data_IF_801300302944
#
_entry.id   IF_801300302944
#
_cell.length_a   1.000
_cell.length_b   1.000
_cell.length_c   1.000
_cell.angle_alpha   90.00
_cell.angle_beta   90.00
_cell.angle_gamma   90.00
#
_symmetry.space_group_name_H-M   'P 1'
#
loop_
_entity.id
_entity.type
_entity.pdbx_description
1 polymer ?
#
# COMPACT_ATOMS: atom_id res chain seq x y z
N UNK A 1 -21.05 49.66 -50.19
CA UNK A 1 -20.20 50.22 -48.90
C UNK A 1 -20.54 48.84 -48.14
N UNK A 2 -18.83 48.57 -48.16
CA UNK A 2 -18.47 47.55 -47.48
C UNK A 2 -19.70 46.36 -45.92
N UNK A 3 -19.28 45.22 -46.59
CA UNK A 3 -19.97 44.27 -45.53
C UNK A 3 -18.67 43.82 -44.44
N UNK A 4 -18.22 44.20 -44.06
CA UNK A 4 -17.03 43.63 -42.50
C UNK A 4 -17.64 42.47 -42.06
N UNK A 5 -16.90 41.37 -43.05
CA UNK A 5 -16.74 39.97 -41.87
C UNK A 5 -15.52 39.97 -40.68
N UNK A 6 -16.26 39.83 -39.24
CA UNK A 6 -15.42 39.36 -38.12
C UNK A 6 -15.66 38.26 -38.51
N UNK A 7 -14.26 38.11 -38.77
CA UNK A 7 -13.49 36.36 -38.41
C UNK A 7 -13.46 36.27 -36.78
N UNK A 8 -14.47 35.96 -35.89
CA UNK A 8 -13.88 34.95 -34.65
C UNK A 8 -13.21 34.02 -34.66
N UNK A 9 -11.76 33.99 -34.44
CA UNK A 9 -11.04 32.96 -33.36
C UNK A 9 -11.62 32.72 -32.70
N UNK A 10 -11.99 31.69 -32.77
CA UNK A 10 -12.57 30.43 -31.07
C UNK A 10 -11.08 30.21 -31.20
N UNK A 11 -10.77 30.23 -30.12
CA UNK A 11 -9.48 29.74 -29.35
C UNK A 11 -10.13 28.22 -28.62
N UNK A 12 -9.57 27.30 -29.55
CA UNK A 12 -9.64 26.23 -28.73
C UNK A 12 -8.85 25.75 -27.53
N UNK A 13 -8.94 26.37 -26.73
CA UNK A 13 -8.05 25.64 -25.17
C UNK A 13 -8.68 24.41 -25.15
N UNK A 14 -7.75 23.20 -25.48
CA UNK A 14 -7.70 22.03 -25.08
C UNK A 14 -7.30 21.94 -23.76
N UNK A 15 -8.00 21.59 -22.82
CA UNK A 15 -7.82 20.80 -21.28
C UNK A 15 -6.39 20.15 -21.56
N UNK A 16 -5.43 20.70 -21.11
CA UNK A 16 -4.25 20.16 -21.26
C UNK A 16 -4.43 19.02 -19.87
N UNK A 17 -4.62 17.95 -19.49
CA UNK A 17 -5.17 16.54 -18.62
C UNK A 17 -3.86 17.06 -17.97
N UNK A 18 -3.75 17.79 -16.95
CA UNK A 18 -2.43 17.66 -16.08
C UNK A 18 -2.45 16.43 -15.82
N UNK A 19 -0.92 15.37 -16.31
CA UNK A 19 -0.80 14.17 -16.15
C UNK A 19 -0.12 14.20 -14.47
N UNK A 20 -0.58 13.65 -13.38
CA UNK A 20 -0.32 13.67 -12.14
C UNK A 20 0.60 13.23 -11.78
N UNK A 21 1.47 14.19 -11.09
CA UNK A 21 3.05 14.38 -11.78
C UNK A 21 3.77 12.60 -11.41
N UNK A 22 3.39 11.82 -9.97
CA UNK A 22 3.68 10.46 -10.06
C UNK A 22 3.79 9.45 -11.09
N UNK A 23 2.88 10.13 -12.42
CA UNK A 23 2.85 9.09 -13.84
C UNK A 23 4.31 9.48 -14.47
N UNK A 24 4.85 10.01 -14.43
CA UNK A 24 6.36 10.30 -14.78
C UNK A 24 7.33 9.33 -14.74
N UNK A 25 7.76 8.84 -15.59
CA UNK A 25 8.36 7.29 -15.59
C UNK A 25 9.50 7.25 -13.74
N UNK A 26 10.46 8.54 -14.62
CA UNK A 26 11.61 8.82 -13.69
C UNK A 26 10.76 8.98 -12.19
N UNK A 27 9.67 9.85 -12.01
CA UNK A 27 8.92 10.14 -10.53
C UNK A 27 8.30 8.60 -10.33
N UNK A 28 7.90 8.20 -10.75
CA UNK A 28 7.55 6.73 -10.55
C UNK A 28 8.46 5.60 -9.89
N UNK A 29 9.52 5.44 -10.31
CA UNK A 29 11.01 4.77 -10.34
C UNK A 29 11.47 5.14 -9.14
N UNK A 30 11.73 6.73 -8.81
CA UNK A 30 12.11 6.97 -7.42
C UNK A 30 11.01 6.98 -6.47
N UNK A 31 9.68 7.34 -6.41
CA UNK A 31 8.74 6.88 -5.52
C UNK A 31 8.71 5.20 -5.17
N UNK A 32 8.80 4.66 -5.91
CA UNK A 32 8.92 3.04 -5.77
C UNK A 32 9.91 2.84 -4.94
N UNK A 33 11.12 3.17 -5.39
CA UNK A 33 12.54 2.67 -4.36
C UNK A 33 12.31 3.57 -2.94
N UNK A 34 11.95 4.88 -2.98
CA UNK A 34 11.47 5.05 -1.70
C UNK A 34 10.52 4.66 -0.50
N UNK A 35 9.52 3.69 -1.40
CA UNK A 35 8.68 2.76 -0.48
C UNK A 35 9.17 1.66 -0.30
N UNK A 36 9.85 1.00 -1.62
CA UNK A 36 10.26 -0.74 -1.65
C UNK A 36 11.48 -0.82 -0.99
N UNK A 37 12.42 0.23 -0.96
CA UNK A 37 14.28 -0.53 -0.60
C UNK A 37 13.88 -0.23 1.16
N UNK A 38 13.36 0.84 1.76
CA UNK A 38 13.58 1.36 3.14
C UNK A 38 12.00 0.42 3.53
N UNK A 39 12.85 0.46 5.20
CA UNK A 39 11.79 0.21 6.42
C UNK A 39 11.67 1.38 7.35
N UNK A 40 10.11 1.46 7.22
CA UNK A 40 10.18 2.46 8.48
C UNK A 40 10.86 2.67 9.80
N UNK A 41 10.39 1.36 10.45
CA UNK A 41 11.48 1.06 11.54
C UNK A 41 12.01 0.12 11.54
N UNK A 42 13.64 0.44 11.04
CA UNK A 42 14.96 -0.58 11.86
C UNK A 42 15.94 -0.30 10.93
N UNK A 43 17.09 -0.31 11.27
CA UNK A 43 18.57 -0.58 10.62
C UNK A 43 18.83 -1.99 9.76
N UNK A 44 18.00 -2.25 8.51
CA UNK A 44 18.33 -3.19 7.41
C UNK A 44 18.92 -2.20 6.12
N UNK A 45 19.68 -3.29 5.21
CA UNK A 45 19.91 -3.04 4.20
C UNK A 45 18.89 -2.67 3.47
N UNK A 46 18.95 -1.48 2.09
CA UNK A 46 17.69 -1.26 1.30
C UNK A 46 18.01 -2.10 0.17
N UNK A 47 17.10 -3.05 0.42
CA UNK A 47 16.82 -3.93 -0.76
C UNK A 47 15.00 -4.36 -0.63
N UNK A 48 14.98 -4.78 -1.64
CA UNK A 48 13.32 -5.20 -1.96
C UNK A 48 13.05 -6.52 -0.82
N UNK A 49 12.11 -6.72 -0.68
CA UNK A 49 11.55 -7.39 0.67
C UNK A 49 10.33 -7.76 -0.68
N UNK A 50 9.68 -9.05 -0.38
CA UNK A 50 9.02 -9.95 -1.16
C UNK A 50 8.56 -11.01 -0.72
N UNK A 51 6.73 -11.49 -0.82
CA UNK A 51 6.53 -12.51 -0.40
C UNK A 51 6.54 -13.96 -1.62
N UNK A 52 7.30 -15.30 -1.26
CA UNK A 52 7.46 -16.26 -2.60
C UNK A 52 6.79 -17.29 -2.32
N UNK A 53 5.78 -17.08 -1.10
CA UNK A 53 4.46 -18.28 -0.61
C UNK A 53 3.43 -17.91 -0.10
N UNK A 54 2.45 -18.42 -0.70
CA UNK A 54 0.76 -17.82 -0.19
C UNK A 54 1.04 -16.94 1.07
N UNK A 55 -0.02 -15.60 1.02
CA UNK A 55 -0.06 -14.95 2.22
C UNK A 55 -1.08 -15.47 2.80
N UNK A 56 -1.25 -16.18 4.32
CA UNK A 56 -1.84 -16.71 5.12
C UNK A 56 -2.67 -15.70 6.68
N UNK A 57 -3.45 -15.11 6.52
CA UNK A 57 -3.80 -14.25 7.21
C UNK A 57 -4.52 -14.63 8.49
N UNK A 58 -3.95 -14.33 9.74
CA UNK A 58 -5.04 -14.31 11.18
C UNK A 58 -5.05 -13.14 11.51
N UNK A 59 -6.36 -13.35 12.10
CA UNK A 59 -7.06 -12.37 12.53
C UNK A 59 -7.24 -12.28 14.24
N UNK A 60 -6.06 -11.74 15.54
CA UNK A 60 -6.24 -11.68 16.85
C UNK A 60 -7.53 -10.32 17.03
N UNK A 61 -8.63 -10.87 17.45
CA UNK A 61 -9.57 -10.11 17.68
C UNK A 61 -9.78 -9.76 18.99
N UNK A 62 -9.42 -8.57 19.89
CA UNK A 62 -9.33 -8.17 21.42
C UNK A 62 -10.14 -7.47 21.31
N UNK A 63 -11.17 -7.28 20.72
CA UNK A 63 -11.95 -6.10 20.81
C UNK A 63 -13.29 -6.03 20.47
N UNK A 64 -14.39 -5.35 20.23
CA UNK A 64 -15.95 -5.28 19.47
C UNK A 64 -15.98 -5.99 18.41
N UNK A 65 -17.18 -5.47 17.20
CA UNK A 65 -17.27 -5.48 15.87
C UNK A 65 -16.71 -6.23 14.92
N UNK A 66 -16.27 -7.47 15.34
CA UNK A 66 -15.29 -8.35 15.00
C UNK A 66 -16.21 -8.61 13.35
N UNK A 67 -17.27 -9.13 12.89
CA UNK A 67 -17.66 -8.60 11.99
C UNK A 67 -17.67 -7.74 10.80
N UNK A 68 -17.16 -6.31 11.17
CA UNK A 68 -17.21 -5.27 10.76
C UNK A 68 -15.30 -5.40 10.17
N UNK A 69 -14.63 -5.70 11.09
CA UNK A 69 -13.12 -5.56 11.23
C UNK A 69 -12.89 -6.85 10.39
N UNK A 70 -13.35 -7.88 10.54
CA UNK A 70 -13.53 -9.32 9.14
C UNK A 70 -13.85 -8.93 8.04
N UNK A 71 -14.80 -8.29 7.95
CA UNK A 71 -15.49 -7.63 6.55
C UNK A 71 -14.64 -6.83 5.89
N UNK A 72 -13.90 -6.06 6.76
CA UNK A 72 -13.43 -4.51 5.86
C UNK A 72 -11.98 -5.51 5.44
N UNK A 73 -11.16 -6.31 6.28
CA UNK A 73 -10.35 -6.96 6.35
C UNK A 73 -10.21 -7.82 4.56
N UNK A 74 -10.99 -8.34 5.00
CA UNK A 74 -11.55 -9.51 3.94
C UNK A 74 -11.74 -9.18 2.57
N UNK A 75 -12.17 -7.79 2.33
CA UNK A 75 -12.86 -6.82 0.83
C UNK A 75 -11.05 -6.30 0.68
N UNK A 76 -10.46 -5.67 1.58
CA UNK A 76 -9.08 -5.17 1.10
C UNK A 76 -7.98 -6.20 0.93
N UNK A 77 -7.99 -7.79 1.55
CA UNK A 77 -7.00 -9.01 1.17
C UNK A 77 -7.58 -9.85 -0.33
N UNK A 78 -8.96 -9.71 -0.81
CA UNK A 78 -9.46 -9.92 -2.25
C UNK A 78 -8.96 -9.02 -3.13
N UNK A 79 -8.86 -7.51 -2.64
CA UNK A 79 -8.09 -6.69 -3.58
C UNK A 79 -6.59 -6.62 -3.74
N UNK A 80 -5.62 -6.78 -2.75
CA UNK A 80 -4.50 -6.88 -2.87
C UNK A 80 -4.02 -8.34 -4.15
N UNK A 81 -5.07 -8.84 -3.70
CA UNK A 81 -4.79 -10.43 -4.37
C UNK A 81 -5.30 -10.38 -5.80
N UNK A 82 -6.42 -9.51 -6.51
CA UNK A 82 -6.57 -9.20 -7.78
C UNK A 82 -5.18 -8.36 -8.27
N UNK A 83 -4.66 -7.34 -7.48
CA UNK A 83 -3.48 -6.49 -7.93
C UNK A 83 -2.58 -7.02 -8.04
N UNK A 84 -1.78 -7.88 -7.25
CA UNK A 84 -0.74 -8.61 -6.97
C UNK A 84 -0.56 -10.19 -7.78
N UNK A 85 -1.68 -10.83 -7.69
CA UNK A 85 -1.37 -12.08 -8.53
C UNK A 85 -1.51 -13.36 -7.10
N UNK A 86 -0.87 -12.77 -6.08
CA UNK A 86 -0.38 -13.11 -4.87
C UNK A 86 -1.64 -14.39 -4.47
N UNK A 87 -1.64 -15.47 -3.99
CA UNK A 87 -2.75 -15.76 -2.91
C UNK A 87 -2.86 -16.02 -1.52
N UNK A 88 -3.88 -14.73 -1.60
CA UNK A 88 -3.70 -13.99 -0.31
C UNK A 88 -5.34 -14.94 0.19
N UNK A 89 -5.50 -15.48 1.23
CA UNK A 89 -6.74 -15.83 2.47
C UNK A 89 -6.23 -15.68 3.97
N UNK A 90 -7.19 -15.44 4.81
CA UNK A 90 -7.59 -15.77 5.71
C UNK A 90 -7.44 -17.09 6.10
N UNK A 91 -6.99 -17.30 7.60
CA UNK A 91 -7.00 -18.72 8.24
C UNK A 91 -7.58 -18.57 9.67
N UNK A 92 -8.29 -19.60 10.10
CA UNK A 92 -8.94 -19.92 11.35
C UNK A 92 -7.99 -19.82 12.85
N UNK A 93 -7.16 -20.61 12.53
CA UNK A 93 -6.03 -20.44 13.70
C UNK A 93 -4.24 -19.92 13.32
N UNK A 94 -3.90 -19.25 14.22
CA UNK A 94 -2.55 -18.57 14.49
C UNK A 94 -1.42 -19.35 13.87
N UNK A 95 -1.30 -20.69 14.19
CA UNK A 95 -0.04 -21.44 13.62
C UNK A 95 0.03 -21.92 11.83
N UNK A 96 -0.95 -21.39 11.12
CA UNK A 96 -1.20 -21.16 9.82
C UNK A 96 -1.24 -20.21 9.51
N UNK A 97 -0.67 -19.26 9.83
CA UNK A 97 -0.53 -17.96 9.39
C UNK A 97 0.81 -17.21 8.91
N UNK A 98 1.16 -17.01 8.78
CA UNK A 98 2.37 -15.65 8.00
C UNK A 98 1.99 -14.41 8.02
N UNK A 99 1.29 -14.10 8.24
CA UNK A 99 0.30 -12.17 8.25
C UNK A 99 -0.67 -12.25 9.98
N UNK A 100 -0.32 -11.34 10.79
CA UNK A 100 -1.29 -11.57 11.67
C UNK A 100 -1.32 -10.24 11.92
N UNK A 101 -2.94 -9.60 11.63
CA UNK A 101 -3.41 -9.01 12.25
C UNK A 101 -4.36 -8.77 13.39
N UNK A 102 -3.80 -7.81 14.37
CA UNK A 102 -3.93 -8.00 15.85
C UNK A 102 -4.87 -6.61 16.09
N UNK A 103 -6.23 -6.53 15.96
CA UNK A 103 -6.87 -5.89 16.36
C UNK A 103 -7.47 -5.50 17.85
N UNK A 104 -6.73 -4.52 18.39
CA UNK A 104 -6.40 -4.08 20.15
C UNK A 104 -7.21 -2.59 21.04
N UNK A 105 -6.77 -2.54 22.05
CA UNK A 105 -7.51 -1.59 22.47
C UNK A 105 -5.83 -0.60 22.84
N UNK A 106 -5.83 0.93 22.76
CA UNK A 106 -4.67 1.82 23.30
C UNK A 106 -4.04 1.13 24.26
N UNK A 107 -4.77 0.97 25.33
CA UNK A 107 -4.27 0.74 26.78
C UNK A 107 -3.63 -0.95 26.70
N UNK A 108 -3.17 -1.51 25.80
CA UNK A 108 -2.74 -3.05 25.68
C UNK A 108 -1.62 -2.53 24.21
N UNK A 109 -1.64 -1.28 23.82
CA UNK A 109 -0.83 -1.87 22.52
C UNK A 109 0.27 -1.58 22.26
N UNK A 110 1.06 -1.34 23.45
CA UNK A 110 2.38 -1.09 24.00
C UNK A 110 2.79 -2.97 23.91
N UNK A 111 2.04 -4.04 24.86
CA UNK A 111 2.41 -4.82 24.88
C UNK A 111 2.03 -5.69 23.53
N UNK A 112 1.24 -5.51 22.64
CA UNK A 112 1.06 -6.14 21.50
C UNK A 112 1.90 -5.81 20.83
N UNK A 113 2.06 -5.05 20.37
CA UNK A 113 3.32 -4.40 19.67
C UNK A 113 4.63 -5.31 19.85
N UNK A 114 4.68 -5.16 21.36
CA UNK A 114 6.38 -5.72 22.00
C UNK A 114 5.56 -7.51 21.44
N UNK A 115 4.74 -8.52 21.34
CA UNK A 115 4.93 -9.47 21.02
C UNK A 115 4.82 -9.52 19.54
N UNK A 116 4.02 -8.60 18.71
CA UNK A 116 3.79 -9.07 17.23
C UNK A 116 5.55 -9.04 16.65
N UNK A 117 5.78 -7.70 16.97
CA UNK A 117 6.78 -6.78 15.89
C UNK A 117 8.48 -6.39 16.79
N UNK A 118 8.04 -7.21 18.10
CA UNK A 118 9.57 -7.23 19.68
C UNK A 118 9.26 -5.79 20.05
N UNK A 119 9.84 -5.78 21.46
CA UNK A 119 10.18 -4.97 21.70
C UNK A 119 10.95 -3.19 21.49
N UNK A 120 11.73 -3.48 20.66
CA UNK A 120 12.55 -2.13 20.04
C UNK A 120 10.99 -1.68 19.02
N UNK A 121 9.94 -1.91 18.77
CA UNK A 121 8.97 -1.86 18.23
C UNK A 121 7.81 -0.39 19.02
N UNK A 122 7.90 -0.62 20.26
CA UNK A 122 7.08 0.16 21.43
C UNK A 122 8.00 1.21 21.27
N UNK A 123 9.00 1.87 20.79
CA UNK A 123 9.81 3.13 20.91
C UNK A 123 9.33 4.00 19.91
N UNK A 124 8.51 3.46 18.65
CA UNK A 124 7.86 4.54 17.71
C UNK A 124 6.17 4.55 17.89
N UNK A 125 5.77 3.75 19.12
CA UNK A 125 4.05 3.98 19.40
C UNK A 125 3.69 5.40 19.52
N UNK A 126 4.33 6.38 19.77
CA UNK A 126 4.29 7.86 19.97
C UNK A 126 3.56 8.46 18.72
N UNK A 127 2.46 8.84 18.69
CA UNK A 127 2.20 9.85 17.60
C UNK A 127 1.65 9.18 15.89
N UNK A 128 1.78 7.72 16.41
CA UNK A 128 1.08 6.45 15.24
C UNK A 128 -0.07 6.17 15.70
N UNK A 129 -0.49 6.09 14.18
CA UNK A 129 -2.68 5.69 14.58
C UNK A 129 -2.40 3.84 14.75
N UNK A 130 -1.71 3.37 13.72
CA UNK A 130 -1.55 1.77 13.97
C UNK A 130 0.27 1.80 13.60
N UNK A 131 0.76 0.29 13.71
CA UNK A 131 2.07 0.24 13.04
C UNK A 131 1.74 -1.59 12.78
N UNK A 132 2.55 -1.52 11.56
CA UNK A 132 3.13 -2.78 11.12
C UNK A 132 4.81 -2.86 11.18
N UNK A 133 4.74 -4.06 10.55
CA UNK A 133 6.29 -4.42 10.06
C UNK A 133 6.20 -6.15 9.78
N UNK A 134 7.58 -5.97 9.19
CA UNK A 134 7.90 -7.49 8.61
C UNK A 134 9.70 -8.01 9.04
N UNK A 135 9.22 -9.27 9.14
CA UNK A 135 10.78 -10.10 9.15
C UNK A 135 10.96 -10.52 7.74
N UNK A 136 12.37 -10.63 7.05
CA UNK A 136 12.56 -11.29 6.18
C UNK A 136 13.67 -11.87 5.98
N UNK A 137 14.12 -12.41 5.23
CA UNK A 137 15.73 -13.09 5.08
C UNK A 137 16.00 -13.03 3.53
N UNK A 138 17.14 -12.45 3.28
CA UNK A 138 17.93 -12.53 1.61
C UNK A 138 16.31 -11.80 0.99
N UNK A 139 15.52 -10.90 1.58
CA UNK A 139 14.70 -10.39 0.90
C UNK A 139 13.68 -11.17 0.64
N UNK A 140 13.36 -12.55 1.01
CA UNK A 140 12.62 -12.93 1.25
C UNK A 140 11.37 -12.82 2.64
N UNK A 141 9.91 -12.28 2.45
CA UNK A 141 9.33 -12.12 3.56
C UNK A 141 9.30 -13.15 4.44
N UNK A 142 8.53 -13.68 5.63
CA UNK A 142 8.37 -14.69 6.66
C UNK A 142 7.39 -14.82 6.91
N UNK A 143 7.48 -13.28 7.81
CA UNK A 143 6.22 -13.09 8.56
C UNK A 143 6.27 -11.44 8.48
N UNK A 144 4.76 -11.34 8.70
CA UNK A 144 4.44 -9.74 9.54
C UNK A 144 3.51 -9.72 10.27
N UNK A 145 3.50 -8.18 10.71
CA UNK A 145 2.32 -8.42 11.38
C UNK A 145 2.04 -6.56 11.77
N UNK A 146 0.61 -6.23 11.98
CA UNK A 146 -0.04 -5.49 11.80
C UNK A 146 -0.91 -4.78 13.27
N UNK A 147 -0.81 -4.01 13.81
CA UNK A 147 -1.19 -3.75 15.28
C UNK A 147 -2.09 -2.74 15.25
N UNK A 148 -3.46 -3.26 15.45
CA UNK A 148 -4.44 -1.30 15.30
C UNK A 148 -5.13 -1.57 16.53
N UNK A 149 -4.46 -0.27 17.30
CA UNK A 149 -5.43 -0.11 18.42
C UNK A 149 -6.91 0.42 17.84
N UNK A 150 -7.98 0.13 17.65
CA UNK A 150 -9.15 0.52 17.47
C UNK A 150 -9.90 1.40 17.81
N UNK A 151 -9.74 1.67 19.39
CA UNK A 151 -10.54 3.13 19.54
C UNK A 151 -9.74 4.02 19.14
N UNK A 152 -8.35 4.39 19.86
CA UNK A 152 -7.56 5.43 18.83
C UNK A 152 -7.93 5.61 17.23
N UNK A 153 -7.87 4.67 16.45
CA UNK A 153 -7.82 4.81 15.33
C UNK A 153 -8.92 5.36 14.79
N UNK A 154 -10.40 4.36 15.12
CA UNK A 154 -11.37 5.45 15.06
C UNK A 154 -12.04 6.44 15.82
N UNK A 155 -11.09 6.84 17.13
CA UNK A 155 -11.11 8.59 17.28
C UNK A 155 -10.63 9.71 15.98
N UNK A 156 -9.38 8.88 15.41
CA UNK A 156 -9.12 9.79 14.56
C UNK A 156 -10.02 9.20 12.98
N UNK A 157 -10.90 8.55 13.29
CA UNK A 157 -11.57 8.17 11.40
C UNK A 157 -10.63 7.23 10.88
N UNK A 158 -9.52 6.86 11.21
CA UNK A 158 -8.45 6.22 10.58
C UNK A 158 -8.63 4.65 10.14
N UNK A 159 -9.55 3.58 10.78
CA UNK A 159 -9.85 2.43 11.50
C UNK A 159 -9.36 1.72 9.68
N UNK A 160 -10.15 2.45 8.87
CA UNK A 160 -10.43 1.94 7.06
C UNK A 160 -8.64 1.86 6.92
N UNK A 161 -7.98 2.86 6.59
CA UNK A 161 -6.87 3.48 6.02
C UNK A 161 -5.83 2.63 6.91
N UNK A 162 -5.93 2.53 8.65
CA UNK A 162 -4.94 1.28 9.00
C UNK A 162 -5.01 0.22 8.82
N UNK A 163 -6.04 -0.21 8.06
CA UNK A 163 -6.30 -1.66 7.54
C UNK A 163 -5.66 -1.59 6.30
N UNK A 164 -6.05 -0.99 5.26
CA UNK A 164 -5.67 -0.64 3.84
C UNK A 164 -3.68 -0.53 4.00
N UNK A 165 -3.77 0.45 4.60
CA UNK A 165 -1.89 0.67 4.71
C UNK A 165 -1.23 -0.40 5.19
N UNK A 166 -1.28 -1.14 6.42
CA UNK A 166 -0.84 -1.90 7.50
C UNK A 166 -0.66 -2.99 6.19
N UNK A 167 -1.40 -3.74 5.79
CA UNK A 167 -1.77 -4.70 5.13
C UNK A 167 -1.24 -4.55 3.77
N UNK A 168 -1.22 -3.54 3.34
CA UNK A 168 -0.51 -3.29 1.81
C UNK A 168 1.10 -3.47 1.98
N UNK A 169 1.61 -2.82 3.05
CA UNK A 169 2.81 -2.06 3.56
C UNK A 169 3.60 -3.92 3.89
N UNK A 170 2.87 -4.41 4.27
CA UNK A 170 3.28 -5.64 4.45
C UNK A 170 3.92 -6.89 3.79
N UNK A 171 3.47 -6.41 2.20
CA UNK A 171 3.37 -6.88 1.08
C UNK A 171 5.04 -6.65 0.58
N UNK A 172 5.52 -5.49 1.28
CA UNK A 172 6.50 -5.54 1.05
C UNK A 172 7.36 -3.81 0.68
N UNK A 173 6.04 -3.43 0.60
CA UNK A 173 6.09 -1.23 0.22
C UNK A 173 6.15 -0.91 1.69
N UNK A 174 7.25 -1.44 2.44
CA UNK A 174 7.66 -1.26 4.17
C UNK A 174 7.79 0.03 4.56
N UNK A 175 7.82 1.39 4.05
CA UNK A 175 8.06 2.62 4.43
C UNK A 175 7.07 3.54 3.56
N UNK A 176 6.64 4.33 4.40
CA UNK A 176 6.24 5.74 4.34
C UNK A 176 7.13 6.81 3.78
N UNK A 177 6.78 7.69 2.80
CA UNK A 177 7.23 8.80 1.94
C UNK A 177 6.56 9.77 1.77
N UNK A 178 7.33 11.17 1.98
CA UNK A 178 6.92 12.17 1.16
C UNK A 178 6.34 12.45 -0.20
N UNK A 179 7.89 11.89 -0.78
CA UNK A 179 7.68 11.42 -2.37
C UNK A 179 6.34 11.02 -2.38
N UNK A 180 5.65 10.01 -1.69
CA UNK A 180 4.81 9.20 -2.89
C UNK A 180 3.05 9.75 -2.86
N UNK A 181 3.01 10.83 -2.44
CA UNK A 181 1.77 11.48 -2.25
C UNK A 181 1.09 11.32 -3.70
N UNK A 182 0.00 10.69 -4.10
CA UNK A 182 -1.24 10.79 -3.16
C UNK A 182 -1.53 9.30 -2.49
N UNK A 183 -0.11 8.48 -2.58
CA UNK A 183 -0.19 7.28 -1.92
C UNK A 183 -0.74 6.88 -0.26
N UNK A 184 -0.95 5.87 -0.21
CA UNK A 184 -1.62 5.43 1.53
C UNK A 184 -0.11 5.61 2.08
N UNK A 185 0.94 5.75 1.35
CA UNK A 185 2.39 5.71 2.05
C UNK A 185 2.53 7.03 2.20
N UNK A 186 2.01 7.86 2.47
CA UNK A 186 1.96 9.47 2.92
C UNK A 186 0.86 10.11 3.09
N UNK A 187 1.64 10.57 4.78
CA UNK A 187 1.05 11.21 5.81
C UNK A 187 -0.25 12.08 5.53
N UNK A 188 0.27 13.11 4.42
CA UNK A 188 -0.50 14.14 3.52
C UNK A 188 -1.58 13.71 3.11
N UNK A 189 -1.43 12.06 2.35
CA UNK A 189 -2.33 12.09 2.02
C UNK A 189 -3.92 11.89 2.46
N UNK A 190 -5.39 12.53 1.71
CA UNK A 190 -6.29 12.16 1.83
C UNK A 190 -7.32 10.92 2.12
N UNK A 191 -6.64 10.20 1.24
CA UNK A 191 -6.80 8.65 0.46
C UNK A 191 -6.85 8.17 1.48
N UNK A 192 -7.98 6.92 2.13
CA UNK A 192 -8.04 6.60 3.21
C UNK A 192 -8.07 4.47 2.46
N UNK A 193 -7.85 4.89 1.14
CA UNK A 193 -8.00 3.67 0.30
C UNK A 193 -7.01 3.69 -0.77
N UNK A 194 -6.53 2.58 -1.17
CA UNK A 194 -5.35 2.27 -2.48
C UNK A 194 -5.97 3.32 -3.69
N UNK A 195 -4.79 4.06 -4.13
CA UNK A 195 -4.89 4.99 -5.02
C UNK A 195 -4.24 4.49 -6.37
N UNK A 196 -4.68 5.15 -7.36
CA UNK A 196 -3.79 4.52 -8.83
C UNK A 196 -2.30 4.16 -8.62
N UNK A 197 -1.69 5.32 -7.57
CA UNK A 197 -0.43 5.21 -7.31
C UNK A 197 0.12 3.72 -6.74
N UNK A 198 -0.55 3.62 -5.36
CA UNK A 198 -0.14 2.30 -4.87
C UNK A 198 -0.67 0.80 -5.45
N UNK A 199 -1.44 1.01 -6.64
CA UNK A 199 -1.84 -0.47 -7.45
C UNK A 199 -0.53 -0.44 -8.37
N UNK A 200 -0.18 0.97 -8.79
CA UNK A 200 1.15 0.66 -9.49
C UNK A 200 2.22 0.33 -8.92
N UNK A 201 2.51 0.84 -7.58
CA UNK A 201 3.66 0.13 -6.78
C UNK A 201 3.37 -0.81 -6.64
N UNK A 202 2.66 -1.67 -6.32
CA UNK A 202 2.22 -2.96 -6.08
C UNK A 202 2.40 -4.05 -7.05
N UNK A 203 1.90 -3.43 -8.50
CA UNK A 203 2.06 -4.23 -9.99
C UNK A 203 4.26 -4.55 -10.09
N UNK A 204 4.33 -3.19 -9.73
CA UNK A 204 6.48 -3.02 -9.93
C UNK A 204 6.69 -3.69 -9.22
N UNK A 205 6.41 -4.07 -7.57
CA UNK A 205 6.64 -4.82 -7.01
C UNK A 205 7.00 -6.13 -7.18
N UNK A 206 5.48 -6.67 -7.85
CA UNK A 206 5.06 -7.99 -7.46
C UNK A 206 5.10 -8.54 -9.39
N UNK A 207 6.04 -7.53 -10.28
CA UNK A 207 6.59 -8.00 -11.94
C UNK A 207 7.59 -8.98 -11.56
N UNK A 208 7.64 -10.19 -12.19
CA UNK A 208 8.29 -11.22 -12.30
C UNK A 208 9.89 -10.85 -12.66
N UNK A 209 10.46 -9.85 -12.86
CA UNK A 209 11.55 -9.08 -12.94
C UNK A 209 12.32 -8.83 -11.64
N UNK A 210 11.14 -8.46 -10.87
CA UNK A 210 11.39 -7.94 -9.41
C UNK A 210 11.82 -9.03 -8.31
N UNK A 211 13.00 -9.27 -8.50
CA UNK A 211 13.53 -10.37 -7.33
C UNK A 211 13.29 -9.85 -5.83
N UNK A 212 13.25 -11.09 -5.07
CA UNK A 212 13.64 -10.51 -3.35
C UNK A 212 15.22 -9.98 -3.61
N UNK A 213 15.25 -9.22 -2.58
CA UNK A 213 17.03 -8.45 -2.28
C UNK A 213 17.45 -8.10 -3.21
N UNK A 214 17.01 -8.00 -4.31
CA UNK A 214 17.44 -6.98 -5.14
C UNK A 214 17.82 -5.28 -4.59
N UNK A 215 19.33 -4.94 -4.58
CA UNK A 215 19.59 -3.50 -3.80
C UNK A 215 19.15 -2.61 -5.03
N UNK A 216 19.60 -1.27 -4.33
CA UNK A 216 18.94 0.18 -5.51
C UNK A 216 19.66 0.19 -6.96
N UNK A 217 20.66 -0.40 -6.78
CA UNK A 217 21.26 -0.43 -8.00
C UNK A 217 20.88 -1.33 -9.49
N UNK A 218 20.79 -2.41 -8.78
CA UNK A 218 19.95 -3.57 -9.34
C UNK A 218 18.57 -3.37 -10.24
N UNK A 219 17.84 -2.43 -9.00
CA UNK A 219 16.48 -2.32 -8.78
C UNK A 219 16.27 -1.02 -10.05
N UNK A 220 17.46 -0.35 -9.98
CA UNK A 220 16.97 1.05 -10.92
C UNK A 220 17.71 0.73 -12.52
N UNK A 221 18.21 -0.67 -12.85
CA UNK A 221 18.62 -1.05 -14.77
C UNK A 221 17.07 -1.51 -14.69
N UNK A 222 16.32 -2.29 -13.88
CA UNK A 222 15.37 -2.71 -14.32
C UNK A 222 13.50 -1.77 -14.46
N UNK A 223 13.72 -0.62 -13.33
CA UNK A 223 12.71 -0.02 -13.20
C UNK A 223 12.26 1.10 -14.94
N UNK A 224 12.93 0.89 -15.76
CA UNK A 224 12.74 1.75 -16.85
C UNK A 224 11.84 0.84 -17.38
N UNK A 225 12.18 -0.06 -17.79
CA UNK A 225 11.63 -1.28 -18.77
C UNK A 225 10.50 -1.75 -18.29
N UNK A 226 10.31 -1.91 -16.70
CA UNK A 226 8.96 -2.60 -15.86
C UNK A 226 8.04 -1.21 -16.00
N UNK A 227 8.15 0.06 -15.88
CA UNK A 227 7.56 1.16 -16.10
C UNK A 227 6.87 1.42 -17.34
N UNK A 228 7.68 1.51 -18.46
CA UNK A 228 7.33 1.39 -19.69
C UNK A 228 6.28 0.09 -20.20
N UNK A 229 6.95 -1.01 -19.93
CA UNK A 229 5.65 -1.73 -19.92
C UNK A 229 4.44 -1.91 -19.06
N UNK A 230 4.08 -1.54 -18.02
CA UNK A 230 3.23 -0.86 -16.81
C UNK A 230 2.22 0.31 -18.28
N UNK A 231 3.20 1.13 -18.85
CA UNK A 231 2.12 2.16 -19.54
C UNK A 231 1.86 1.67 -20.67
N UNK A 232 2.69 0.93 -21.65
CA UNK A 232 2.29 0.13 -22.80
C UNK A 232 1.04 -0.82 -22.84
N UNK A 233 1.14 -1.40 -21.67
CA UNK A 233 -0.10 -2.60 -21.54
C UNK A 233 -1.03 -1.55 -21.05
N UNK A 234 -2.35 -2.59 -21.46
CA UNK A 234 -3.47 -1.94 -20.69
C UNK A 234 -3.82 -2.14 -19.04
N UNK A 235 -2.47 -2.36 -18.36
CA UNK A 235 -1.91 -2.28 -17.17
C UNK A 235 -2.62 -1.24 -16.30
N UNK A 236 -1.86 -0.16 -16.70
CA UNK A 236 -2.13 1.05 -16.47
C UNK A 236 -3.35 1.32 -16.17
N UNK A 237 -4.10 1.11 -17.20
CA UNK A 237 -5.31 1.58 -17.23
C UNK A 237 -6.19 0.50 -16.38
N UNK A 238 -5.90 -0.40 -16.14
CA UNK A 238 -6.50 -1.41 -14.85
C UNK A 238 -6.04 -1.60 -13.64
N UNK A 239 -4.75 -0.84 -13.33
CA UNK A 239 -4.38 -0.14 -12.36
C UNK A 239 -5.40 1.06 -11.68
N UNK A 240 -5.94 1.79 -12.43
CA UNK A 240 -7.06 2.96 -12.39
C UNK A 240 -7.91 2.71 -12.31
N UNK A 241 -8.41 1.37 -12.56
CA UNK A 241 -9.35 0.35 -12.59
C UNK A 241 -10.23 -0.60 -11.29
N UNK A 242 -8.56 -0.50 -10.75
CA UNK A 242 -8.67 -1.71 -9.58
C UNK A 242 -8.86 -0.63 -8.30
N UNK A 243 -8.40 0.38 -8.49
CA UNK A 243 -8.34 1.35 -7.17
C UNK A 243 -9.59 2.14 -7.11
N UNK A 244 -10.38 1.86 -8.10
CA UNK A 244 -11.73 2.86 -8.20
C UNK A 244 -12.50 1.75 -8.12
N UNK A 245 -12.49 0.65 -8.43
CA UNK A 245 -13.41 -0.50 -8.16
C UNK A 245 -13.33 -1.46 -7.49
N UNK A 246 -12.61 -1.09 -6.27
CA UNK A 246 -12.63 -2.03 -5.06
C UNK A 246 -13.20 -2.40 -3.76
N UNK A 247 -14.49 -3.15 -3.58
CA UNK A 247 -14.97 -3.51 -2.83
C UNK A 247 -15.64 -2.56 -1.74
N UNK A 248 -13.95 -1.80 -0.92
CA UNK A 248 -14.39 -0.44 0.05
C UNK A 248 -14.60 0.22 -0.84
N UNK A 249 -14.33 0.99 -1.43
CA UNK A 249 -14.46 2.20 -2.31
C UNK A 249 -16.06 1.90 -2.47
N UNK A 250 -16.29 0.99 -2.95
CA UNK A 250 -18.57 0.72 -3.59
C UNK A 250 -18.95 0.29 -1.95
N UNK A 251 -18.21 0.16 -0.59
CA UNK A 251 -19.26 0.01 0.65
C UNK A 251 -18.95 1.57 1.30
N UNK A 252 -18.03 2.50 1.24
CA UNK A 252 -17.72 3.42 1.42
C UNK A 252 -18.25 4.46 0.87
N UNK A 253 -18.95 4.74 -0.53
CA UNK A 253 -19.53 5.62 -1.53
C UNK A 253 -21.36 4.99 -0.94
N UNK A 254 -21.62 4.54 -0.58
CA UNK A 254 -23.71 4.45 0.45
C UNK A 254 -23.78 4.87 1.52
#
# INVERSE_FOLDING_TARGET
>A
MSARWLLLFALLSWPAVASERWQQPQRLAQIFAAVALTVEHGDGPAQIRKWQQPVRVWIDHRVGDRVLHERLTDMHLRHLGAITGLDIARVGVRERANLVLVFTRADRWAEDLARELGPGAVRYMHGAVCMGGLHSQKGVIRSAAAVIPVDQARMHGKLVACIVEELTQALGLANDSELAYPSVFNDLSPDDLLTDLDCSLLRILYDPRVAPGLNADALGHLLPDIIDDLRRQDLYRRALSDARHSELRGLLAQ
#
